data_IF_407389342933
#
_entry.id   IF_407389342933
#
_cell.length_a   1.000
_cell.length_b   1.000
_cell.length_c   1.000
_cell.angle_alpha   90.00
_cell.angle_beta   90.00
_cell.angle_gamma   90.00
#
_symmetry.space_group_name_H-M   'P 1'
#
loop_
_entity.id
_entity.type
_entity.pdbx_description
1 polymer ?
#
# COMPACT_ATOMS: atom_id res chain seq x y z
N UNK A 1 26.13 -12.10 1.04
CA UNK A 1 25.83 -10.84 0.49
C UNK A 1 25.19 -10.27 2.18
N UNK A 2 25.52 -9.05 2.01
CA UNK A 2 25.44 -7.98 2.62
C UNK A 2 23.95 -7.90 3.28
N UNK A 3 23.48 -7.93 4.36
CA UNK A 3 22.18 -8.15 5.01
C UNK A 3 21.30 -7.19 4.35
N UNK A 4 22.14 -6.05 4.60
CA UNK A 4 21.65 -4.43 4.12
C UNK A 4 21.01 -5.00 2.28
N UNK A 5 21.50 -5.47 2.14
CA UNK A 5 21.02 -5.45 0.01
C UNK A 5 20.31 -6.32 0.34
N UNK A 6 20.24 -8.05 1.02
CA UNK A 6 19.15 -8.41 0.98
C UNK A 6 17.90 -7.87 1.64
N UNK A 7 18.07 -6.99 2.73
CA UNK A 7 16.95 -6.48 3.24
C UNK A 7 16.39 -5.32 1.87
N UNK A 8 17.37 -4.34 1.25
CA UNK A 8 16.84 -3.93 -0.16
C UNK A 8 16.03 -4.67 -0.92
N UNK A 9 16.66 -6.17 -1.27
CA UNK A 9 15.88 -6.97 -2.17
C UNK A 9 14.59 -7.35 -1.85
N UNK A 10 14.72 -7.57 -0.36
CA UNK A 10 13.39 -8.47 0.10
C UNK A 10 11.72 -7.60 0.08
N UNK A 11 12.59 -6.10 0.62
CA UNK A 11 11.60 -4.51 0.86
C UNK A 11 10.85 -4.44 -1.01
N UNK A 12 12.24 -4.40 -2.12
CA UNK A 12 11.43 -4.26 -3.37
C UNK A 12 10.54 -5.12 -3.20
N UNK A 13 10.84 -6.52 -3.43
CA UNK A 13 9.60 -7.70 -3.87
C UNK A 13 8.32 -7.47 -3.07
N UNK A 14 8.44 -6.52 -2.01
CA UNK A 14 7.13 -6.39 -1.25
C UNK A 14 6.48 -5.11 -1.05
N UNK A 15 6.67 -4.75 -1.60
CA UNK A 15 6.31 -2.89 -2.05
C UNK A 15 5.95 -2.91 -3.62
N UNK A 16 7.12 -3.22 -4.79
CA UNK A 16 6.62 -3.57 -5.74
C UNK A 16 5.43 -4.02 -6.13
N UNK A 17 4.73 -5.21 -5.96
CA UNK A 17 3.72 -5.73 -6.12
C UNK A 17 2.62 -4.49 -6.58
N UNK A 18 1.53 -4.32 -7.64
CA UNK A 18 0.84 -3.31 -8.04
C UNK A 18 -0.78 -3.41 -7.38
N UNK A 19 -0.49 -2.29 -6.63
CA UNK A 19 -1.79 -2.65 -5.57
C UNK A 19 -2.61 -1.16 -5.51
N UNK A 20 -3.29 -0.84 -4.93
CA UNK A 20 -4.34 0.47 -4.47
C UNK A 20 -3.41 1.42 -4.49
N UNK A 21 -1.91 1.29 -3.33
CA UNK A 21 -1.59 2.32 -3.10
C UNK A 21 -0.44 2.57 -4.36
N UNK A 22 -0.02 1.63 -5.43
CA UNK A 22 0.76 2.38 -6.47
C UNK A 22 0.43 2.78 -7.35
N UNK A 23 -1.40 2.62 -7.26
CA UNK A 23 -2.60 3.52 -8.39
C UNK A 23 -2.53 4.70 -8.07
N UNK A 24 -3.19 4.91 -6.69
CA UNK A 24 -3.33 5.90 -6.08
C UNK A 24 -1.85 7.04 -6.07
N UNK A 25 -1.07 6.47 -5.83
CA UNK A 25 0.53 7.54 -6.36
C UNK A 25 0.87 7.63 -7.66
N UNK A 26 0.48 6.67 -8.54
CA UNK A 26 0.75 7.02 -10.05
C UNK A 26 -0.39 8.32 -10.60
N UNK A 27 -1.47 7.87 -9.73
CA UNK A 27 -2.54 9.04 -10.26
C UNK A 27 -2.49 10.64 -9.73
N UNK A 28 -1.85 10.38 -8.28
CA UNK A 28 -0.95 11.53 -7.81
C UNK A 28 0.01 11.69 -8.86
N UNK A 29 1.02 11.36 -9.05
CA UNK A 29 2.12 12.04 -10.00
C UNK A 29 1.55 12.59 -11.29
N UNK A 30 0.68 11.78 -12.04
CA UNK A 30 0.03 12.09 -13.44
C UNK A 30 -0.68 13.63 -13.22
N UNK A 31 -1.48 13.90 -12.29
CA UNK A 31 -2.66 15.01 -12.30
C UNK A 31 -1.96 16.50 -10.96
N UNK A 32 -1.04 16.02 -10.21
CA UNK A 32 -0.59 17.10 -9.10
C UNK A 32 0.62 18.10 -9.21
N UNK A 33 0.72 19.40 -8.55
CA UNK A 33 2.21 19.44 -8.63
C UNK A 33 3.08 18.80 -7.90
N UNK A 34 4.81 19.08 -8.32
CA UNK A 34 5.32 18.36 -7.57
C UNK A 34 5.79 18.67 -6.32
N UNK A 35 5.37 19.18 -5.73
CA UNK A 35 5.30 19.38 -4.15
C UNK A 35 4.42 18.65 -3.52
N UNK A 36 3.15 18.03 -4.17
CA UNK A 36 2.11 17.23 -3.96
C UNK A 36 2.55 15.62 -3.91
N UNK A 37 3.44 15.74 -5.15
CA UNK A 37 3.66 14.46 -5.68
C UNK A 37 4.61 13.74 -4.37
N UNK A 38 5.43 14.91 -3.90
CA UNK A 38 6.91 14.54 -2.69
C UNK A 38 6.27 13.95 -1.62
N UNK A 39 5.02 15.15 -1.72
CA UNK A 39 4.46 14.72 0.17
C UNK A 39 4.08 13.33 0.25
N UNK A 40 3.06 12.95 -1.16
CA UNK A 40 2.43 11.57 -1.32
C UNK A 40 2.99 10.84 -0.82
N UNK A 41 3.96 10.37 -1.77
CA UNK A 41 5.39 9.69 -1.69
C UNK A 41 5.65 9.22 -0.38
N UNK A 42 6.14 10.72 0.27
CA UNK A 42 6.71 10.76 1.83
C UNK A 42 5.51 9.98 2.94
N UNK A 43 4.22 10.26 2.73
CA UNK A 43 3.11 9.61 3.52
C UNK A 43 3.14 8.11 3.50
N UNK A 44 3.11 7.99 2.21
CA UNK A 44 3.13 6.31 2.10
C UNK A 44 4.23 5.73 2.22
N UNK A 45 5.47 6.22 2.31
CA UNK A 45 6.54 5.59 2.26
C UNK A 45 6.68 5.64 3.88
N UNK A 46 6.31 6.44 4.79
CA UNK A 46 6.14 6.42 5.97
C UNK A 46 5.43 5.47 6.79
N UNK A 47 4.58 5.35 5.75
CA UNK A 47 3.34 4.30 6.55
C UNK A 47 3.95 2.88 5.98
N UNK A 48 4.42 2.68 5.08
CA UNK A 48 4.97 1.37 4.41
C UNK A 48 6.16 1.23 5.09
N UNK A 49 6.91 2.05 5.98
CA UNK A 49 8.35 1.83 6.60
C UNK A 49 7.93 1.63 8.06
N UNK A 50 6.55 2.08 8.49
CA UNK A 50 6.35 1.67 10.14
C UNK A 50 5.39 0.53 9.65
N UNK A 51 4.85 0.25 8.97
CA UNK A 51 4.56 -1.60 8.75
C UNK A 51 5.17 -2.31 8.86
N UNK A 52 6.51 -1.85 7.96
CA UNK A 52 7.05 -3.54 7.50
C UNK A 52 7.82 -3.65 8.72
N UNK A 53 8.42 -2.32 9.61
CA UNK A 53 9.10 -2.61 11.28
C UNK A 53 8.24 -3.34 11.86
N UNK A 54 6.74 -2.92 11.88
CA UNK A 54 6.34 -3.80 13.00
C UNK A 54 5.75 -5.29 12.42
N UNK A 55 5.57 -5.22 11.35
CA UNK A 55 5.52 -6.75 10.98
C UNK A 55 7.18 -7.76 11.06
N UNK A 56 8.03 -6.64 10.96
CA UNK A 56 9.35 -7.52 10.84
C UNK A 56 9.77 -7.94 12.38
N UNK A 57 9.19 -7.18 13.43
CA UNK A 57 9.23 -7.00 14.57
C UNK A 57 7.67 -8.14 15.35
N UNK A 58 7.35 -8.55 14.65
CA UNK A 58 5.97 -9.80 14.58
C UNK A 58 4.59 -9.43 15.37
N UNK A 59 4.25 -8.05 15.20
CA UNK A 59 2.68 -7.68 15.01
C UNK A 59 1.92 -7.89 14.29
N UNK A 60 2.28 -9.29 13.28
CA UNK A 60 0.90 -10.23 12.71
C UNK A 60 0.85 -11.58 13.39
N UNK A 61 1.75 -11.73 14.51
CA UNK A 61 2.15 -12.82 15.37
C UNK A 61 0.40 -12.33 16.45
N UNK A 62 0.91 -11.12 17.26
CA UNK A 62 0.18 -10.43 17.78
C UNK A 62 -1.04 -10.41 17.37
N UNK A 63 -1.49 -9.64 15.96
CA UNK A 63 -3.04 -10.12 16.28
C UNK A 63 -3.54 -11.35 15.49
N UNK A 64 -2.99 -12.40 15.43
CA UNK A 64 -3.39 -13.77 15.70
C UNK A 64 -3.89 -14.20 17.40
N UNK A 65 -3.24 -13.88 18.18
CA UNK A 65 -3.58 -13.65 19.43
C UNK A 65 -5.18 -13.97 19.98
N UNK A 66 -5.60 -13.13 19.32
CA UNK A 66 -7.37 -12.39 19.36
C UNK A 66 -8.00 -12.71 17.94
N UNK A 67 -8.89 -13.48 17.76
CA UNK A 67 -9.68 -13.88 17.04
C UNK A 67 -10.81 -12.44 16.46
N UNK A 68 -11.30 -11.64 17.62
CA UNK A 68 -12.06 -10.64 17.32
C UNK A 68 -11.05 -9.10 17.14
N UNK A 69 -9.54 -9.18 17.06
CA UNK A 69 -8.85 -8.22 16.27
C UNK A 69 -8.81 -8.19 15.42
N UNK A 70 -8.96 -9.47 14.70
CA UNK A 70 -8.15 -9.86 12.99
C UNK A 70 -9.49 -9.59 12.64
N UNK A 71 -10.67 -10.02 13.42
CA UNK A 71 -12.37 -9.82 12.84
C UNK A 71 -12.18 -8.09 12.53
N UNK A 72 -12.13 -7.37 13.47
CA UNK A 72 -12.13 -6.14 13.13
C UNK A 72 -10.89 -5.34 12.27
N UNK A 73 -10.20 -5.98 12.08
CA UNK A 73 -9.14 -4.95 11.24
C UNK A 73 -9.84 -5.76 9.61
N UNK A 74 -9.83 -7.10 9.56
CA UNK A 74 -10.67 -7.22 8.29
C UNK A 74 -12.00 -6.94 7.63
N UNK A 75 -12.92 -6.69 8.92
CA UNK A 75 -14.12 -6.26 8.18
C UNK A 75 -14.31 -4.61 8.20
N UNK A 76 -13.56 -3.72 9.19
CA UNK A 76 -12.69 -2.09 8.75
C UNK A 76 -12.22 -2.07 7.07
N UNK A 77 -11.27 -3.01 7.40
CA UNK A 77 -10.27 -2.87 6.30
C UNK A 77 -11.07 -3.21 4.66
N UNK A 78 -12.28 -4.09 4.84
CA UNK A 78 -12.84 -4.41 3.81
C UNK A 78 -13.19 -3.20 3.05
N UNK A 79 -14.61 -3.12 4.15
CA UNK A 79 -15.40 -1.61 3.74
C UNK A 79 -14.47 -0.50 3.20
N UNK A 80 -13.64 -0.14 3.57
CA UNK A 80 -12.80 1.12 3.33
C UNK A 80 -12.02 0.50 2.30
N UNK A 81 -11.51 -1.02 1.58
CA UNK A 81 -11.23 -0.81 0.12
C UNK A 81 -12.04 -1.01 -0.93
N UNK A 82 -13.51 -1.39 -0.42
CA UNK A 82 -14.12 -1.21 -1.37
C UNK A 82 -14.96 -0.26 -1.58
N UNK A 83 -14.59 0.64 -0.20
CA UNK A 83 -15.07 2.41 -0.56
C UNK A 83 -14.09 2.97 -1.52
N UNK A 84 -13.15 2.93 -1.57
CA UNK A 84 -11.93 3.50 -2.36
C UNK A 84 -12.64 3.01 -3.81
N UNK A 85 -12.25 1.65 -4.09
CA UNK A 85 -12.57 1.17 -5.67
C UNK A 85 -13.76 1.50 -5.91
N UNK A 86 -14.95 1.85 -5.01
CA UNK A 86 -15.96 2.22 -5.58
C UNK A 86 -16.26 3.68 -6.06
N UNK A 87 -15.05 4.55 -5.55
CA UNK A 87 -14.73 6.26 -5.31
C UNK A 87 -14.09 6.20 -6.62
N UNK A 88 -13.25 5.34 -6.95
CA UNK A 88 -12.49 5.01 -8.37
C UNK A 88 -13.51 4.89 -9.51
N UNK A 89 -14.56 4.12 -9.59
CA UNK A 89 -15.11 4.29 -10.51
C UNK A 89 -16.50 5.25 -10.61
N UNK A 90 -16.63 5.81 -9.38
CA UNK A 90 -17.47 6.89 -9.95
C UNK A 90 -16.94 7.99 -10.02
N UNK A 91 -15.72 8.78 -10.68
CA UNK A 91 -15.31 9.68 -10.49
C UNK A 91 -15.36 9.70 -12.50
N UNK A 92 -15.60 10.96 -12.69
CA UNK A 92 -16.34 10.78 -14.20
C UNK A 92 -14.84 11.47 -14.82
N UNK A 93 -14.19 11.15 -15.45
CA UNK A 93 -12.59 11.01 -16.01
C UNK A 93 -13.16 12.11 -17.39
N UNK A 94 -13.27 13.56 -17.58
CA UNK A 94 -12.96 13.99 -18.69
C UNK A 94 -12.03 14.45 -18.39
N UNK A 95 -11.21 15.28 -18.80
CA UNK A 95 -9.87 16.38 -18.98
C UNK A 95 -10.51 17.40 -18.91
N UNK A 96 -11.55 17.90 -19.75
CA UNK A 96 -12.09 18.82 -19.61
C UNK A 96 -12.68 19.20 -18.20
N UNK A 97 -12.90 18.35 -17.09
CA UNK A 97 -14.05 18.91 -16.33
C UNK A 97 -12.25 18.92 -15.12
N UNK A 98 -11.39 19.59 -15.15
CA UNK A 98 -10.45 19.61 -14.31
C UNK A 98 -10.91 20.62 -12.98
N UNK A 99 -11.81 19.85 -12.16
CA UNK A 99 -12.44 19.94 -10.50
C UNK A 99 -11.27 18.85 -9.71
N UNK A 100 -10.56 19.99 -9.65
CA UNK A 100 -9.48 20.23 -8.61
C UNK A 100 -9.65 18.68 -7.75
N UNK A 101 -8.48 17.49 -8.44
CA UNK A 101 -8.47 16.52 -7.88
C UNK A 101 -7.47 16.87 -6.46
N UNK A 102 -8.00 17.91 -5.90
CA UNK A 102 -6.97 18.30 -4.78
C UNK A 102 -7.76 18.15 -3.23
N UNK A 103 -7.60 16.17 -3.35
CA UNK A 103 -8.23 15.51 -2.12
C UNK A 103 -6.80 16.21 -0.80
N UNK A 104 -7.64 16.78 -0.41
CA UNK A 104 -7.10 17.23 0.87
C UNK A 104 -5.43 16.20 1.71
N UNK A 105 -4.65 16.77 1.70
CA UNK A 105 -3.43 16.24 2.66
C UNK A 105 -4.19 15.25 3.71
N UNK A 106 -4.80 15.85 4.77
CA UNK A 106 -5.38 14.82 5.33
C UNK A 106 -5.94 13.88 4.86
N UNK A 107 -6.94 13.75 3.74
CA UNK A 107 -7.67 12.28 2.84
C UNK A 107 -6.24 11.40 2.53
N UNK A 108 -5.26 11.90 1.62
CA UNK A 108 -3.95 11.04 1.39
C UNK A 108 -3.24 10.54 2.67
N UNK A 109 -3.31 11.20 4.11
CA UNK A 109 -2.53 10.49 5.27
C UNK A 109 -3.48 9.40 5.63
N UNK A 110 -4.96 9.92 5.80
CA UNK A 110 -5.80 8.99 6.16
C UNK A 110 -6.09 7.47 4.84
N UNK A 111 -6.37 7.63 3.99
CA UNK A 111 -5.81 6.62 2.82
C UNK A 111 -4.99 5.84 2.78
N UNK A 112 -3.38 6.44 3.46
CA UNK A 112 -2.45 5.81 3.58
C UNK A 112 -2.02 4.88 4.22
N UNK A 113 -2.71 5.17 5.62
CA UNK A 113 -2.85 4.75 6.80
C UNK A 113 -3.64 3.39 7.04
N UNK A 114 -4.75 3.78 6.26
CA UNK A 114 -6.12 2.76 6.02
C UNK A 114 -5.55 1.44 5.33
N UNK A 115 -5.52 2.00 3.61
CA UNK A 115 -4.57 0.99 3.24
C UNK A 115 -3.18 0.13 3.91
N UNK A 116 -2.69 0.80 4.32
CA UNK A 116 -1.75 0.07 4.90
C UNK A 116 -1.42 -0.87 6.56
N UNK A 117 -1.98 0.20 7.37
CA UNK A 117 -1.81 -0.64 8.73
C UNK A 117 -3.50 -1.21 8.77
N UNK A 118 -4.46 -0.99 8.16
CA UNK A 118 -6.18 -1.99 8.19
C UNK A 118 -6.12 -2.42 7.22
N UNK A 119 -4.99 -3.07 6.37
CA UNK A 119 -5.16 -4.32 5.42
C UNK A 119 -4.70 -5.39 6.05
N UNK A 120 -5.49 -6.06 6.57
CA UNK A 120 -5.22 -7.70 7.21
C UNK A 120 -3.85 -8.22 6.52
N UNK A 121 -4.60 -8.28 4.96
CA UNK A 121 -3.57 -8.78 3.95
C UNK A 121 -2.26 -8.24 4.12
N UNK A 122 -1.80 -7.41 4.17
CA UNK A 122 -0.44 -6.50 4.30
C UNK A 122 0.00 -6.96 5.78
N UNK A 123 -0.75 -6.97 6.48
CA UNK A 123 0.02 -7.18 7.76
C UNK A 123 0.48 -8.86 8.09
N UNK A 124 -0.35 -9.64 7.09
CA UNK A 124 -0.07 -11.21 7.03
C UNK A 124 1.33 -11.67 6.27
N UNK A 125 0.82 -10.87 5.22
CA UNK A 125 1.85 -10.92 4.15
C UNK A 125 3.22 -10.33 4.85
N UNK A 126 3.31 -8.96 5.01
CA UNK A 126 4.50 -8.49 5.81
C UNK A 126 5.16 -9.27 6.77
N UNK A 127 4.02 -10.03 7.62
CA UNK A 127 4.57 -10.80 9.16
C UNK A 127 4.89 -12.03 8.61
N UNK A 128 4.49 -12.58 7.62
CA UNK A 128 5.00 -13.94 7.07
C UNK A 128 6.32 -13.67 6.05
N UNK A 129 6.61 -12.71 5.38
CA UNK A 129 7.75 -12.29 4.66
C UNK A 129 9.15 -11.94 5.50
N UNK A 130 8.69 -10.80 5.89
CA UNK A 130 9.69 -10.36 6.82
C UNK A 130 9.89 -10.29 7.87
N UNK A 131 9.06 -11.09 8.90
CA UNK A 131 8.94 -12.00 10.43
C UNK A 131 9.54 -12.88 10.11
N UNK A 132 9.37 -13.95 9.25
CA UNK A 132 10.21 -15.29 9.02
C UNK A 132 11.59 -15.00 8.66
N UNK A 133 11.63 -13.87 7.91
CA UNK A 133 13.34 -13.26 6.88
C UNK A 133 14.02 -13.03 8.67
N UNK A 134 13.12 -11.77 9.75
CA UNK A 134 13.95 -12.12 11.28
C UNK A 134 14.45 -13.09 11.79
N UNK A 135 13.67 -14.38 11.84
CA UNK A 135 13.79 -15.26 12.35
C UNK A 135 15.05 -15.88 12.30
N UNK A 136 15.32 -15.84 10.53
CA UNK A 136 16.19 -16.56 9.95
C UNK A 136 17.87 -15.38 10.34
N UNK A 137 17.87 -14.44 10.26
CA UNK A 137 19.13 -13.94 10.64
C UNK A 137 20.17 -13.64 11.90
N UNK A 138 20.82 -13.59 11.33
CA UNK A 138 21.87 -14.20 12.93
C UNK A 138 21.82 -12.47 13.65
N UNK A 139 22.04 -13.17 15.45
CA UNK A 139 21.84 -11.87 15.90
C UNK A 139 22.85 -10.38 15.85
N UNK A 140 22.29 -9.60 15.75
CA UNK A 140 22.59 -8.05 16.01
C UNK A 140 22.55 -7.45 14.44
N UNK A 141 22.27 -8.53 13.38
CA UNK A 141 21.67 -8.26 12.17
C UNK A 141 20.60 -7.53 11.74
N UNK A 142 19.61 -7.54 12.70
CA UNK A 142 17.90 -7.24 11.87
C UNK A 142 17.72 -5.95 11.90
N UNK A 143 18.89 -4.77 12.55
CA UNK A 143 18.58 -3.11 11.37
C UNK A 143 19.06 -2.82 10.75
N UNK A 144 19.96 -3.80 10.07
CA UNK A 144 20.57 -3.34 8.83
C UNK A 144 20.02 -4.30 7.75
N UNK A 145 19.29 -5.38 8.57
CA UNK A 145 18.07 -5.52 7.37
C UNK A 145 16.68 -4.87 6.73
N UNK A 146 16.62 -4.52 8.12
CA UNK A 146 15.22 -3.33 7.92
C UNK A 146 15.34 -1.91 7.71
N UNK A 147 16.79 -1.65 7.72
CA UNK A 147 17.18 -0.31 6.76
C UNK A 147 17.30 -0.61 5.46
N UNK A 148 17.79 -1.84 4.91
CA UNK A 148 17.43 -1.98 3.93
C UNK A 148 16.24 -2.15 3.04
N UNK A 149 15.31 -2.83 4.02
CA UNK A 149 13.54 -2.88 3.41
C UNK A 149 13.20 -1.12 3.30
N UNK A 150 13.58 -0.69 4.54
CA UNK A 150 13.05 0.66 4.48
C UNK A 150 13.70 2.00 3.83
N UNK A 151 15.00 1.69 2.79
CA UNK A 151 15.50 2.37 1.90
C UNK A 151 15.19 2.09 0.63
N UNK A 152 14.40 0.34 0.58
CA UNK A 152 13.70 0.29 -0.55
C UNK A 152 12.27 0.84 -1.02
N UNK A 153 11.55 0.86 0.20
CA UNK A 153 10.82 1.59 -0.16
C UNK A 153 10.49 3.34 0.03
N UNK A 154 11.35 4.07 0.75
CA UNK A 154 12.02 5.35 -0.01
C UNK A 154 11.82 5.40 -1.38
N UNK A 155 13.20 4.39 -1.87
CA UNK A 155 13.31 4.62 -3.16
C UNK A 155 12.80 4.02 -4.55
N UNK A 156 11.65 3.41 -4.25
CA UNK A 156 10.70 2.72 -4.59
C UNK A 156 9.45 4.01 -5.02
N UNK A 157 8.84 4.41 -4.02
CA UNK A 157 7.70 5.48 -3.71
C UNK A 157 8.30 7.10 -4.23
N UNK A 158 9.55 7.45 -4.04
CA UNK A 158 10.41 8.63 -5.00
C UNK A 158 10.89 8.63 -6.25
N UNK A 159 11.41 7.13 -6.22
CA UNK A 159 11.47 7.13 -7.82
C UNK A 159 10.14 6.91 -8.72
N UNK A 160 9.41 5.99 -8.54
CA UNK A 160 8.15 5.50 -9.18
C UNK A 160 7.20 6.88 -9.73
N UNK A 161 7.08 7.56 -8.10
CA UNK A 161 6.36 9.19 -8.74
C UNK A 161 7.07 10.11 -9.53
N UNK A 162 8.28 10.14 -8.94
CA UNK A 162 8.99 10.90 -9.96
C UNK A 162 9.20 10.72 -11.33
N UNK A 163 9.55 9.30 -11.58
CA UNK A 163 9.45 9.14 -13.35
C UNK A 163 8.42 9.03 -13.62
N UNK A 164 6.95 8.77 -13.08
CA UNK A 164 5.60 9.00 -13.83
C UNK A 164 5.51 10.31 -14.28
N UNK A 165 5.78 11.22 -13.23
CA UNK A 165 5.69 12.65 -13.15
C UNK A 165 6.79 13.30 -14.42
N UNK A 166 7.75 12.78 -14.66
CA UNK A 166 8.60 13.00 -15.76
C UNK A 166 7.88 12.55 -17.14
N UNK A 167 7.37 11.27 -17.44
CA UNK A 167 6.86 10.80 -18.80
C UNK A 167 5.21 11.56 -18.71
N UNK A 168 4.51 12.15 -17.63
CA UNK A 168 3.17 12.57 -17.48
C UNK A 168 2.66 13.13 -18.89
N UNK A 169 3.76 14.10 -19.72
CA UNK A 169 3.31 14.54 -20.69
C UNK A 169 3.07 13.36 -22.01
N UNK A 170 3.46 12.43 -21.93
CA UNK A 170 3.40 11.52 -22.92
C UNK A 170 2.14 10.56 -22.77
N UNK A 171 1.30 10.90 -21.67
CA UNK A 171 0.13 10.01 -20.95
C UNK A 171 -1.24 10.46 -22.12
N UNK A 172 -2.17 10.29 -22.26
CA UNK A 172 -3.14 10.71 -23.30
C UNK A 172 -4.30 9.86 -22.44
N UNK A 173 -6.01 10.98 -22.10
CA UNK A 173 -7.07 10.59 -21.52
C UNK A 173 -7.37 8.76 -21.92
N UNK A 174 -7.28 8.41 -22.90
CA UNK A 174 -8.00 7.11 -22.95
C UNK A 174 -6.68 5.98 -21.89
N UNK A 175 -5.66 6.51 -21.91
CA UNK A 175 -4.78 5.39 -21.42
C UNK A 175 -4.72 6.00 -19.86
N UNK A 176 -4.91 7.14 -19.42
CA UNK A 176 -5.70 7.19 -17.73
C UNK A 176 -6.86 6.30 -17.44
N UNK A 177 -7.89 7.19 -18.60
CA UNK A 177 -9.45 6.17 -18.25
C UNK A 177 -9.03 4.82 -18.06
N UNK A 178 -8.22 3.72 -19.15
CA UNK A 178 -7.76 2.38 -18.73
C UNK A 178 -7.40 2.35 -17.80
N UNK A 179 -5.93 3.04 -17.52
CA UNK A 179 -5.28 2.86 -15.98
C UNK A 179 -6.33 2.40 -15.07
N UNK A 180 -7.01 3.37 -14.90
CA UNK A 180 -8.22 3.28 -13.73
C UNK A 180 -9.42 2.50 -13.80
N UNK A 181 -9.50 2.56 -14.58
CA UNK A 181 -10.43 0.97 -14.62
C UNK A 181 -10.11 0.05 -14.25
N UNK A 182 -9.00 -0.62 -15.00
CA UNK A 182 -7.90 -1.66 -14.36
C UNK A 182 -7.72 -1.60 -12.81
N UNK A 183 -7.30 -0.31 -12.68
CA UNK A 183 -6.94 0.04 -11.20
C UNK A 183 -7.64 0.01 -10.51
N UNK A 184 -9.28 0.00 -10.66
CA UNK A 184 -10.74 0.19 -9.82
C UNK A 184 -10.74 -1.63 -9.74
N UNK A 185 -10.92 -2.60 -10.95
CA UNK A 185 -10.88 -3.14 -10.71
C UNK A 185 -10.10 -4.29 -9.73
N UNK A 186 -9.05 -4.36 -10.23
CA UNK A 186 -7.82 -5.07 -9.26
C UNK A 186 -8.33 -4.02 -7.76
N UNK A 187 -8.53 -3.11 -7.41
CA UNK A 187 -8.87 -2.98 -5.55
C UNK A 187 -10.13 -3.18 -5.09
N UNK A 188 -11.23 -3.38 -6.21
CA UNK A 188 -12.51 -3.96 -5.93
C UNK A 188 -12.59 -5.27 -5.61
N UNK A 189 -11.43 -5.98 -6.41
CA UNK A 189 -10.77 -7.49 -6.08
C UNK A 189 -10.67 -7.66 -5.08
N UNK A 190 -9.63 -7.10 -4.72
CA UNK A 190 -8.67 -6.68 -2.98
C UNK A 190 -9.97 -6.73 -1.75
N UNK A 191 -10.47 -5.70 -2.23
CA UNK A 191 -11.95 -5.78 -1.28
C UNK A 191 -12.82 -6.62 -0.50
N UNK A 192 -12.82 -7.14 -2.31
CA UNK A 192 -13.79 -8.96 -1.92
C UNK A 192 -12.81 -10.08 -1.63
N UNK A 193 -11.57 -9.54 -1.45
CA UNK A 193 -10.91 -10.76 -0.99
C UNK A 193 -10.65 -11.13 0.84
N UNK A 194 -10.93 -9.68 0.75
CA UNK A 194 -10.40 -9.07 2.25
C UNK A 194 -12.20 -9.27 2.98
N UNK A 195 -13.29 -8.82 2.02
CA UNK A 195 -14.53 -9.33 2.81
C UNK A 195 -14.65 -10.82 2.59
N UNK A 196 -14.24 -11.83 2.07
CA UNK A 196 -14.31 -13.14 1.77
C UNK A 196 -13.96 -13.97 3.17
N UNK A 197 -12.17 -13.63 3.28
CA UNK A 197 -11.36 -13.94 4.71
C UNK A 197 -11.92 -13.44 5.70
N UNK A 198 -12.56 -12.39 5.68
CA UNK A 198 -13.61 -11.93 7.32
C UNK A 198 -14.35 -13.27 7.13
N UNK A 199 -15.85 -12.93 6.25
CA UNK A 199 -16.65 -13.89 5.99
C UNK A 199 -16.19 -15.73 6.68
N UNK A 200 -15.09 -16.38 6.04
CA UNK A 200 -14.25 -17.42 6.29
C UNK A 200 -14.03 -17.24 8.21
N UNK A 201 -13.41 -16.28 8.28
CA UNK A 201 -13.02 -15.72 9.55
C UNK A 201 -14.38 -16.35 10.79
N UNK A 202 -15.81 -15.73 10.36
CA UNK A 202 -16.62 -15.57 10.91
C UNK A 202 -17.13 -16.69 11.03
N UNK A 203 -17.20 -17.86 10.15
CA UNK A 203 -17.41 -18.72 10.22
C UNK A 203 -16.80 -20.11 10.87
N UNK A 204 -15.66 -19.61 10.66
CA UNK A 204 -15.03 -20.38 12.06
C UNK A 204 -14.89 -20.75 13.26
N UNK A 205 -15.28 -19.29 13.73
CA UNK A 205 -15.23 -19.00 15.17
C UNK A 205 -16.79 -19.24 15.85
N UNK A 206 -17.68 -19.14 14.71
CA UNK A 206 -19.38 -19.27 15.53
C UNK A 206 -19.90 -20.15 15.04
#
# INVERSE_FOLDING_TARGET
>A
MNILIQGLMLGFAYVMPIGAQNIFAINTALTQKRSRILATAFIIAFFDITLSIACFFGIGALIKLSVWIELAILGIGALVVLWIGFSIFRSKDTMSETKDVSLPLTRVIWTACVVTWFNPQALIDGSLLLGAFHASLPSGKAFLFILGVSIASLTWWFGMTTIVSLIRTKINDKMLRWINIICGLIIMFYGLKLLNSFRILVLKTF
#
